data_IF_907856588803
#
_entry.id   IF_907856588803
#
_cell.length_a   1.000
_cell.length_b   1.000
_cell.length_c   1.000
_cell.angle_alpha   90.00
_cell.angle_beta   90.00
_cell.angle_gamma   90.00
#
_symmetry.space_group_name_H-M   'P 1'
#
loop_
_entity.id
_entity.type
_entity.pdbx_description
1 polymer ?
#
# COMPACT_ATOMS: atom_id res chain seq x y z
N UNK A 1 11.28 -6.54 11.58
CA UNK A 1 9.77 -5.85 11.06
C UNK A 1 9.81 -5.72 9.64
N UNK A 2 8.68 -6.02 8.70
CA UNK A 2 8.21 -5.43 7.08
C UNK A 2 8.65 -4.01 6.89
N UNK A 3 9.15 -3.17 5.58
CA UNK A 3 8.76 -2.16 5.76
C UNK A 3 7.30 -2.32 4.76
N UNK A 4 6.64 -1.33 5.25
CA UNK A 4 5.09 -1.00 4.90
C UNK A 4 4.78 0.22 3.88
N UNK A 5 4.40 0.17 2.76
CA UNK A 5 4.60 1.49 1.59
C UNK A 5 2.95 1.27 1.25
N UNK A 6 2.20 2.23 1.50
CA UNK A 6 1.05 2.31 0.99
C UNK A 6 0.98 3.28 -0.40
N UNK A 7 0.68 2.77 -1.44
CA UNK A 7 0.09 3.41 -2.59
C UNK A 7 -1.02 4.08 -2.74
N UNK A 8 -1.59 5.00 -2.47
CA UNK A 8 -2.33 5.82 -2.50
C UNK A 8 -2.42 6.91 -3.55
N UNK A 9 -4.21 7.24 -3.87
CA UNK A 9 -4.54 8.22 -4.77
C UNK A 9 -5.10 9.08 -3.57
N UNK A 10 -5.74 10.36 -4.32
CA UNK A 10 -6.75 11.17 -3.78
C UNK A 10 -8.12 10.69 -3.94
N UNK A 11 -8.98 10.99 -3.12
CA UNK A 11 -10.54 10.53 -3.75
C UNK A 11 -10.71 8.84 -3.78
N UNK A 12 -9.65 8.00 -3.64
CA UNK A 12 -10.05 6.40 -3.69
C UNK A 12 -10.26 5.76 -2.09
N UNK A 13 -11.78 5.62 -2.40
CA UNK A 13 -12.31 5.08 -0.79
C UNK A 13 -11.46 3.42 -0.58
N UNK A 14 -11.33 2.96 -1.37
CA UNK A 14 -10.35 1.24 -1.04
C UNK A 14 -9.00 1.34 -0.41
N UNK A 15 -8.86 2.76 -0.49
CA UNK A 15 -7.32 3.55 -0.46
C UNK A 15 -7.64 3.89 1.50
N UNK A 16 -8.57 4.58 1.40
CA UNK A 16 -8.91 4.23 3.04
C UNK A 16 -9.04 3.51 3.71
N UNK A 17 -9.69 2.12 3.38
CA UNK A 17 -9.99 0.95 3.48
C UNK A 17 -8.75 0.43 4.62
N UNK A 18 -7.74 0.61 3.27
CA UNK A 18 -6.87 -0.08 3.48
C UNK A 18 -5.61 0.48 4.34
N UNK A 19 -5.82 1.83 4.47
CA UNK A 19 -5.07 2.80 6.03
C UNK A 19 -5.41 2.55 7.32
N UNK A 20 -6.90 2.50 7.17
CA UNK A 20 -7.79 2.33 8.41
C UNK A 20 -7.43 1.48 9.00
N UNK A 21 -7.36 0.16 8.57
CA UNK A 21 -6.87 -1.35 8.61
C UNK A 21 -5.64 -1.18 9.34
N UNK A 22 -4.14 -0.42 8.76
CA UNK A 22 -2.59 -0.59 9.08
C UNK A 22 -2.83 0.36 10.10
N UNK A 23 -3.68 1.26 10.39
CA UNK A 23 -3.43 1.83 11.60
C UNK A 23 -4.48 1.24 12.98
N UNK A 24 -5.50 0.85 12.82
CA UNK A 24 -5.91 -0.15 13.55
C UNK A 24 -5.06 -0.83 14.29
N UNK A 25 -4.26 -1.72 13.25
CA UNK A 25 -3.46 -2.79 13.40
C UNK A 25 -1.92 -2.39 14.58
N UNK A 26 -1.62 -0.89 14.16
CA UNK A 26 -0.74 0.32 15.02
C UNK A 26 0.29 -0.51 14.11
N UNK A 27 0.20 -0.75 12.86
CA UNK A 27 1.41 -0.98 11.98
C UNK A 27 2.00 0.13 11.15
N UNK A 28 3.39 -0.12 11.41
CA UNK A 28 3.83 1.38 10.87
C UNK A 28 4.41 1.41 9.48
N UNK A 29 3.43 1.96 8.47
CA UNK A 29 3.95 2.31 7.23
C UNK A 29 3.72 3.55 6.55
N UNK A 30 4.51 3.72 5.64
CA UNK A 30 4.87 5.21 4.90
C UNK A 30 3.72 5.15 3.76
N UNK A 31 3.12 6.51 3.66
CA UNK A 31 1.96 6.46 2.73
C UNK A 31 2.43 7.17 1.34
N UNK A 32 2.55 7.42 0.28
CA UNK A 32 2.79 7.32 -1.39
C UNK A 32 1.45 7.78 -1.98
N UNK A 33 1.94 8.90 -2.36
CA UNK A 33 0.58 9.65 -3.23
C UNK A 33 1.41 9.44 -4.15
N UNK A 34 0.12 8.82 -5.04
CA UNK A 34 1.00 8.19 -6.73
C UNK A 34 0.63 9.53 -7.65
N UNK A 35 -0.21 10.23 -6.95
CA UNK A 35 -0.69 11.68 -8.06
C UNK A 35 0.66 12.60 -7.51
N UNK A 36 1.68 12.74 -6.52
CA UNK A 36 2.77 13.66 -6.68
C UNK A 36 3.96 13.01 -7.34
N UNK A 37 4.58 13.75 -8.17
CA UNK A 37 5.75 13.45 -9.00
C UNK A 37 6.98 12.56 -8.75
N UNK A 38 6.78 12.82 -7.47
CA UNK A 38 8.09 11.54 -6.56
C UNK A 38 7.35 10.21 -6.38
N UNK A 39 5.73 10.01 -6.01
CA UNK A 39 5.16 8.84 -6.06
C UNK A 39 4.86 8.03 -7.29
N UNK A 40 4.16 8.92 -8.35
CA UNK A 40 4.00 8.28 -9.89
C UNK A 40 5.30 7.94 -10.15
N UNK A 41 6.63 8.45 -10.05
CA UNK A 41 7.86 7.44 -10.43
C UNK A 41 8.06 6.38 -9.50
N UNK A 42 8.12 6.60 -8.58
CA UNK A 42 8.26 5.04 -7.84
C UNK A 42 6.95 4.05 -8.15
N UNK A 43 5.85 4.62 -8.48
CA UNK A 43 4.75 3.43 -8.77
C UNK A 43 4.73 3.30 -9.93
N UNK A 44 5.50 3.67 -11.08
CA UNK A 44 5.91 3.47 -11.89
C UNK A 44 6.57 2.54 -12.26
N UNK A 45 7.64 2.71 -10.99
CA UNK A 45 9.02 2.02 -11.41
C UNK A 45 8.68 -0.01 -10.74
N UNK A 46 7.74 0.54 -10.06
CA UNK A 46 7.29 -1.32 -9.28
C UNK A 46 6.31 -1.91 -10.14
N UNK A 47 5.87 -1.23 -11.63
CA UNK A 47 5.26 -1.83 -12.48
C UNK A 47 3.28 -1.97 -12.54
N UNK A 48 3.48 -1.05 -11.48
CA UNK A 48 1.90 -1.47 -11.20
C UNK A 48 1.15 -0.57 -11.91
N UNK A 49 -0.15 -0.71 -12.09
CA UNK A 49 -1.01 0.22 -12.78
C UNK A 49 -2.10 0.68 -12.31
N UNK A 50 -2.85 -0.03 -11.20
CA UNK A 50 -3.69 0.75 -10.29
C UNK A 50 -3.67 0.74 -8.81
N UNK A 51 -4.45 1.50 -8.11
CA UNK A 51 -4.35 1.35 -6.88
C UNK A 51 -6.06 1.06 -5.92
N UNK A 52 -5.56 0.97 -5.04
CA UNK A 52 -4.46 0.68 -3.93
C UNK A 52 -3.12 -0.18 -4.20
N UNK A 53 -2.04 -0.12 -3.54
CA UNK A 53 -1.04 -1.26 -3.92
C UNK A 53 -0.59 -0.98 -2.59
N UNK A 54 0.01 -2.18 -1.60
CA UNK A 54 0.62 -2.10 -0.82
C UNK A 54 2.42 -3.16 -1.08
N UNK A 55 3.15 -2.50 -0.58
CA UNK A 55 4.71 -2.73 -0.93
C UNK A 55 4.79 -2.91 0.93
N UNK A 56 5.19 -4.71 0.83
CA UNK A 56 5.28 -5.15 2.24
C UNK A 56 6.77 -5.78 1.98
N UNK A 57 8.11 -5.43 2.31
CA UNK A 57 9.27 -5.37 2.02
C UNK A 57 9.83 -5.51 0.50
N UNK A 58 9.68 -6.86 -0.19
CA UNK A 58 9.67 -6.97 -1.31
C UNK A 58 8.92 -7.52 -2.35
N UNK A 59 7.59 -7.84 -1.04
CA UNK A 59 6.35 -8.46 -1.92
C UNK A 59 5.31 -7.00 -1.92
N UNK A 60 4.28 -7.20 -3.21
CA UNK A 60 3.55 -6.37 -3.52
C UNK A 60 2.65 -7.07 -4.10
N UNK A 61 1.50 -6.21 -3.05
CA UNK A 61 0.06 -6.37 -3.15
C UNK A 61 -0.29 -5.73 -4.13
N UNK A 62 -1.05 -5.96 -4.94
CA UNK A 62 -1.76 -5.04 -5.59
C UNK A 62 -3.67 -5.17 -4.99
N UNK A 63 -4.44 -3.88 -5.03
CA UNK A 63 -5.54 -4.14 -4.43
C UNK A 63 -5.65 -4.12 -2.65
N UNK A 64 -6.03 -4.19 -2.22
CA UNK A 64 -6.44 -4.75 -0.30
C UNK A 64 -7.41 -5.58 -0.29
N UNK A 65 -6.69 -6.71 0.59
CA UNK A 65 -7.87 -7.61 1.35
C UNK A 65 -6.77 -7.81 2.64
N UNK A 66 -7.81 -8.03 3.41
CA UNK A 66 -7.25 -8.25 4.73
C UNK A 66 -6.36 -9.23 4.78
N UNK A 67 -7.68 -10.87 4.46
CA UNK A 67 -6.80 -11.78 4.29
C UNK A 67 -5.36 -12.11 3.70
N UNK A 68 -4.86 -11.57 2.10
CA UNK A 68 -3.78 -11.76 1.84
C UNK A 68 -2.79 -10.07 2.46
N UNK A 69 -3.19 -9.49 3.19
CA UNK A 69 -2.00 -8.70 3.48
C UNK A 69 -1.48 -9.26 4.84
N UNK A 70 -2.57 -10.16 5.72
CA UNK A 70 -2.22 -10.87 6.59
C UNK A 70 -1.53 -12.50 6.33
N UNK A 71 -1.23 -12.91 5.35
CA UNK A 71 -0.53 -13.68 4.51
C UNK A 71 0.76 -13.41 4.14
N UNK A 72 0.77 -12.21 3.13
CA UNK A 72 2.51 -11.65 3.32
C UNK A 72 3.18 -10.78 4.28
N UNK A 73 2.47 -10.54 5.21
CA UNK A 73 2.55 -9.83 6.49
C UNK A 73 3.35 -10.97 7.54
N UNK A 74 2.51 -12.23 7.80
CA UNK A 74 2.65 -12.83 8.63
C UNK A 74 3.84 -14.04 8.25
N UNK A 75 3.90 -14.20 7.29
CA UNK A 75 4.67 -15.28 6.47
C UNK A 75 6.62 -14.74 6.06
#
# INVERSE_FOLDING_TARGET
MKRIVLYTMEKCPHCQTAKRYLDEQRIPYRLCNVQTPKGQKEFSAIGMRAVPVLKIGDQLLNGFSIANFNKLFKS
#
